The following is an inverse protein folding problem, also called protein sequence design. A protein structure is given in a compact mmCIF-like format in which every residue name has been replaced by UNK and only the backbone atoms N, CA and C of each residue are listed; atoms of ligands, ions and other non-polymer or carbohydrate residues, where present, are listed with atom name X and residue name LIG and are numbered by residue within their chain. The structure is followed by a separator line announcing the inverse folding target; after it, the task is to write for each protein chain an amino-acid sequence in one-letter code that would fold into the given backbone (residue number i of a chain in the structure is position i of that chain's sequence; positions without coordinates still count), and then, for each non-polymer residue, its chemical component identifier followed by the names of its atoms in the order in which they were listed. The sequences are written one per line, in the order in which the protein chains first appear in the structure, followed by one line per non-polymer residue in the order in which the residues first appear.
data_IF_374304596327
#
_entry.id   IF_374304596327
#
_cell.length_a   1.000
_cell.length_b   1.000
_cell.length_c   1.000
_cell.angle_alpha   90.00
_cell.angle_beta   90.00
_cell.angle_gamma   90.00
#
_symmetry.space_group_name_H-M   'P 1'
#
loop_
_entity.id
_entity.type
_entity.pdbx_description
1 polymer ?
#
# COMPACT_ATOMS: atom_id res chain seq x y z
N UNK A 1 -73.96 -31.62 -32.14
CA UNK A 1 -72.74 -30.69 -32.59
C UNK A 1 -73.32 -29.47 -33.69
N UNK A 2 -73.67 -28.49 -32.95
CA UNK A 2 -73.21 -26.90 -33.37
C UNK A 2 -72.23 -25.92 -32.91
N UNK A 3 -72.23 -25.07 -33.00
CA UNK A 3 -71.92 -23.53 -32.67
C UNK A 3 -70.14 -22.93 -31.93
N UNK A 4 -70.05 -22.50 -32.98
CA UNK A 4 -69.01 -21.04 -32.49
C UNK A 4 -69.37 -20.01 -31.99
N UNK A 5 -68.90 -18.95 -31.37
CA UNK A 5 -67.55 -18.67 -32.04
C UNK A 5 -66.99 -17.19 -30.81
N UNK A 6 -65.48 -17.03 -30.67
CA UNK A 6 -64.40 -15.82 -30.65
C UNK A 6 -64.97 -14.95 -29.00
N UNK A 7 -63.53 -14.78 -28.60
CA UNK A 7 -63.58 -13.62 -28.27
C UNK A 7 -61.99 -13.56 -27.36
N UNK A 8 -61.46 -12.95 -28.38
CA UNK A 8 -59.94 -12.30 -27.64
C UNK A 8 -59.84 -11.61 -26.44
N UNK A 9 -59.01 -12.33 -25.37
CA UNK A 9 -58.56 -11.71 -23.73
C UNK A 9 -57.00 -11.77 -23.90
N UNK A 10 -57.01 -10.47 -23.70
CA UNK A 10 -55.25 -9.58 -23.78
C UNK A 10 -54.65 -10.21 -22.34
N UNK A 11 -53.91 -10.95 -22.30
CA UNK A 11 -53.60 -11.91 -20.89
C UNK A 11 -51.94 -11.31 -21.02
N UNK A 12 -51.70 -10.40 -20.08
CA UNK A 12 -50.59 -9.66 -19.01
C UNK A 12 -49.55 -10.41 -18.80
N UNK A 13 -48.20 -10.17 -19.16
CA UNK A 13 -47.05 -10.46 -18.57
C UNK A 13 -46.53 -10.06 -17.07
N UNK A 14 -46.78 -10.99 -16.42
CA UNK A 14 -46.26 -10.87 -15.29
C UNK A 14 -44.33 -11.45 -15.40
N UNK A 15 -43.76 -9.95 -15.44
CA UNK A 15 -42.32 -10.35 -15.20
C UNK A 15 -42.34 -10.32 -13.68
N UNK A 16 -41.49 -11.93 -13.90
CA UNK A 16 -41.12 -12.36 -12.75
C UNK A 16 -39.70 -12.08 -13.06
N UNK A 17 -39.47 -10.85 -11.92
CA UNK A 17 -38.43 -10.17 -11.45
C UNK A 17 -36.96 -10.96 -11.16
N UNK A 18 -36.09 -11.81 -11.71
CA UNK A 18 -35.18 -12.51 -10.98
C UNK A 18 -34.39 -11.40 -10.42
N UNK A 19 -34.50 -11.51 -9.33
CA UNK A 19 -33.93 -9.87 -8.65
C UNK A 19 -32.50 -10.47 -8.51
N UNK A 20 -31.66 -10.06 -9.01
CA UNK A 20 -29.98 -9.79 -8.73
C UNK A 20 -30.07 -9.08 -7.38
N UNK A 21 -29.52 -10.10 -7.03
CA UNK A 21 -29.16 -9.64 -5.23
C UNK A 21 -27.80 -9.30 -5.57
N UNK A 22 -28.13 -8.04 -5.97
CA UNK A 22 -26.40 -7.12 -6.33
C UNK A 22 -26.20 -7.34 -4.70
N UNK A 23 -25.85 -8.17 -3.93
CA UNK A 23 -24.49 -8.34 -2.76
C UNK A 23 -23.40 -7.17 -3.48
N UNK A 24 -23.65 -6.23 -2.54
CA UNK A 24 -22.11 -5.35 -2.72
C UNK A 24 -21.98 -5.49 -1.67
N UNK A 25 -20.34 -6.69 -1.70
CA UNK A 25 -19.89 -6.59 -0.61
C UNK A 25 -19.10 -5.37 -1.04
N UNK A 26 -18.80 -4.51 0.69
CA UNK A 26 -18.37 -3.42 0.65
C UNK A 26 -16.58 -4.02 0.11
N UNK A 27 -15.80 -3.43 -0.85
CA UNK A 27 -14.37 -3.85 -0.78
C UNK A 27 -13.79 -2.87 0.44
N UNK A 28 -13.80 -4.10 1.58
CA UNK A 28 -13.05 -3.81 2.43
C UNK A 28 -11.66 -2.98 2.30
N UNK A 29 -11.19 -1.41 2.34
CA UNK A 29 -10.34 -0.98 2.14
C UNK A 29 -9.16 -1.73 3.37
N UNK A 30 -8.19 -2.04 2.71
CA UNK A 30 -7.26 -2.43 4.05
C UNK A 30 -6.90 -1.87 4.26
N UNK A 31 -7.04 -1.24 5.39
CA UNK A 31 -6.19 0.00 6.43
C UNK A 31 -4.94 -0.49 6.62
N UNK A 32 -3.72 0.02 6.12
CA UNK A 32 -2.23 -0.08 6.63
C UNK A 32 -2.05 0.75 7.57
N UNK A 33 -1.73 0.20 8.76
CA UNK A 33 -1.48 0.76 9.44
C UNK A 33 0.14 0.96 9.74
N UNK A 34 0.55 1.79 10.07
CA UNK A 34 1.79 2.36 10.28
C UNK A 34 2.63 1.50 11.97
N UNK A 35 3.42 0.78 11.73
CA UNK A 35 3.96 0.38 13.07
C UNK A 35 4.76 1.18 13.66
N UNK A 36 5.43 0.62 14.82
CA UNK A 36 6.68 1.70 14.95
C UNK A 36 7.79 0.65 15.64
N UNK A 37 9.04 0.61 15.19
CA UNK A 37 10.01 -0.02 15.65
C UNK A 37 10.13 0.07 16.86
N UNK A 38 10.89 -1.08 17.63
CA UNK A 38 11.69 -0.75 18.96
C UNK A 38 12.58 -0.15 19.19
N UNK A 39 13.36 -0.87 18.10
CA UNK A 39 14.84 -0.31 17.56
C UNK A 39 14.29 0.77 16.69
N UNK A 40 15.10 2.34 17.10
CA UNK A 40 15.31 3.15 16.13
C UNK A 40 16.54 4.18 16.36
N UNK A 41 16.83 4.56 15.35
CA UNK A 41 17.87 6.00 15.64
C UNK A 41 17.01 6.99 15.16
N UNK A 42 15.79 7.20 16.07
CA UNK A 42 14.88 8.43 15.45
C UNK A 42 14.13 8.65 14.32
N UNK A 43 13.31 9.66 14.61
CA UNK A 43 12.10 9.71 13.29
C UNK A 43 13.00 10.84 12.21
N UNK A 44 12.01 10.90 11.35
CA UNK A 44 12.33 12.00 10.69
C UNK A 44 10.89 12.27 9.70
N UNK A 45 10.75 13.16 9.66
CA UNK A 45 9.08 14.00 9.09
C UNK A 45 9.47 13.92 7.42
N UNK A 46 8.67 13.38 6.40
CA UNK A 46 8.61 14.08 5.22
C UNK A 46 7.57 14.19 4.42
N UNK A 47 7.40 15.33 4.01
CA UNK A 47 6.08 16.11 3.23
C UNK A 47 6.48 15.27 2.10
N UNK A 48 5.54 14.44 1.80
CA UNK A 48 5.61 13.55 0.03
C UNK A 48 3.82 14.16 -0.29
N UNK A 49 4.15 14.37 -1.65
CA UNK A 49 2.30 14.91 -2.48
C UNK A 49 1.67 15.80 -1.15
N UNK A 50 2.42 16.50 -1.05
CA UNK A 50 1.53 17.34 0.29
C UNK A 50 1.18 16.75 1.58
N UNK A 51 1.52 15.72 2.03
CA UNK A 51 0.95 14.75 3.42
C UNK A 51 1.99 14.24 3.92
N UNK A 52 2.35 14.74 5.15
CA UNK A 52 3.20 14.04 6.04
C UNK A 52 3.12 12.94 6.51
N UNK A 53 4.49 12.44 6.30
CA UNK A 53 4.91 10.91 6.63
C UNK A 53 5.99 10.67 7.17
N UNK A 54 5.95 10.07 8.74
CA UNK A 54 7.03 9.88 9.64
C UNK A 54 7.78 8.68 9.25
N UNK A 55 9.14 8.69 8.80
CA UNK A 55 9.97 7.58 8.50
C UNK A 55 11.21 7.35 9.77
N UNK A 56 10.98 6.10 10.00
CA UNK A 56 12.56 5.91 11.08
C UNK A 56 13.81 5.94 10.07
N UNK A 57 14.74 6.42 11.06
CA UNK A 57 16.19 6.81 10.13
C UNK A 57 17.30 4.84 10.86
N UNK A 58 17.20 4.12 9.28
CA UNK A 58 17.87 3.32 9.23
C UNK A 58 19.27 3.41 8.97
N UNK A 59 20.49 3.03 10.06
CA UNK A 59 21.68 2.71 9.94
C UNK A 59 22.11 1.79 8.78
N UNK A 60 23.27 1.85 8.30
CA UNK A 60 24.30 0.25 8.34
C UNK A 60 24.44 -0.25 9.30
N UNK A 61 24.22 -1.37 9.41
CA UNK A 61 24.90 -1.94 10.45
C UNK A 61 23.94 -2.08 11.65
N UNK A 62 23.44 -1.48 12.20
CA UNK A 62 22.21 -1.18 12.85
C UNK A 62 20.93 -1.46 12.46
N UNK A 63 20.57 -2.93 13.08
CA UNK A 63 18.97 -3.40 13.36
C UNK A 63 17.53 -2.75 13.64
N UNK A 64 16.95 -2.72 13.16
CA UNK A 64 15.70 -2.42 13.55
C UNK A 64 14.55 -3.36 13.91
N UNK A 65 13.83 -3.81 14.59
CA UNK A 65 12.69 -4.22 15.30
C UNK A 65 12.06 -4.46 15.03
N UNK A 66 10.43 -5.25 14.96
CA UNK A 66 9.77 -4.66 14.91
C UNK A 66 8.81 -5.93 15.33
N UNK A 67 7.60 -5.31 16.27
CA UNK A 67 7.01 -7.04 16.61
C UNK A 67 5.68 -6.65 16.22
N UNK A 68 5.22 -7.81 15.38
CA UNK A 68 3.88 -7.87 14.99
C UNK A 68 3.11 -9.20 15.21
N UNK A 69 1.92 -9.21 15.59
CA UNK A 69 0.88 -9.78 16.49
C UNK A 69 0.15 -10.66 15.36
N UNK A 70 -0.06 -12.20 15.18
CA UNK A 70 -0.64 -12.87 14.48
C UNK A 70 -0.04 -12.43 13.33
N UNK A 71 -1.51 -12.94 12.37
CA UNK A 71 -1.09 -13.31 10.76
C UNK A 71 -1.36 -12.10 9.91
N UNK A 72 -0.15 -11.57 9.61
CA UNK A 72 -0.22 -10.44 9.35
C UNK A 72 0.63 -10.30 8.27
N UNK A 73 0.51 -8.76 7.18
CA UNK A 73 1.18 -8.94 6.36
C UNK A 73 2.15 -7.37 6.22
N UNK A 74 2.95 -7.56 6.62
CA UNK A 74 4.03 -6.32 6.21
C UNK A 74 4.33 -5.57 5.50
N UNK A 75 4.31 -4.50 5.30
CA UNK A 75 4.73 -3.76 4.34
C UNK A 75 5.98 -2.86 4.57
N UNK A 76 6.89 -2.85 4.06
CA UNK A 76 8.59 -2.25 3.78
C UNK A 76 8.47 -1.02 3.30
N UNK A 77 8.45 0.40 3.53
CA UNK A 77 8.60 1.41 2.86
C UNK A 77 9.94 2.64 3.18
N UNK A 78 11.27 1.77 2.17
CA UNK A 78 12.45 2.36 2.25
C UNK A 78 12.28 3.90 1.19
N UNK A 79 13.60 4.80 2.00
CA UNK A 79 13.86 6.02 1.12
C UNK A 79 15.08 6.39 1.52
N UNK A 80 15.68 6.50 0.63
CA UNK A 80 17.10 7.09 0.20
C UNK A 80 17.23 8.60 -0.56
N UNK A 81 18.12 9.62 0.69
CA UNK A 81 18.16 11.01 -0.13
C UNK A 81 18.85 10.51 -1.50
N UNK A 82 18.43 11.14 -2.68
CA UNK A 82 19.03 11.51 -3.68
C UNK A 82 20.20 12.00 -3.84
N UNK A 83 21.52 12.19 -4.18
CA UNK A 83 22.49 12.97 -4.76
C UNK A 83 23.19 12.48 -5.87
N UNK A 84 24.04 13.46 -6.52
CA UNK A 84 24.59 12.70 -7.66
C UNK A 84 25.90 12.21 -7.04
N UNK A 85 26.23 12.43 -5.68
CA UNK A 85 27.39 10.93 -5.59
C UNK A 85 26.76 9.68 -5.16
N UNK A 86 25.62 9.11 -5.45
CA UNK A 86 24.47 8.30 -4.83
C UNK A 86 24.13 7.55 -6.30
N UNK A 87 24.59 8.51 -7.11
CA UNK A 87 23.94 8.07 -8.71
C UNK A 87 24.51 6.57 -8.46
N UNK A 88 23.92 5.48 -9.31
CA UNK A 88 24.42 4.31 -10.30
C UNK A 88 24.74 3.07 -8.87
N UNK A 89 24.71 3.71 -7.50
CA UNK A 89 24.78 2.94 -6.49
C UNK A 89 23.47 2.05 -5.78
N UNK A 90 23.10 1.14 -4.85
CA UNK A 90 22.31 0.11 -4.62
C UNK A 90 22.43 0.19 -3.44
N UNK A 91 21.36 0.25 -2.53
CA UNK A 91 21.44 -0.22 -1.02
C UNK A 91 20.25 -1.50 -0.84
N UNK A 92 20.70 -2.41 0.53
CA UNK A 92 20.05 -3.67 0.55
C UNK A 92 19.53 -3.41 1.93
N UNK A 93 18.69 -3.95 1.89
CA UNK A 93 17.65 -4.30 3.29
C UNK A 93 17.71 -5.93 3.32
N UNK A 94 18.29 -6.01 4.05
CA UNK A 94 17.90 -7.22 4.45
C UNK A 94 16.81 -7.75 5.97
N UNK A 95 16.14 -8.63 5.49
CA UNK A 95 15.32 -8.93 7.38
C UNK A 95 14.97 -10.17 7.24
N UNK A 96 14.72 -10.22 8.74
CA UNK A 96 14.68 -11.63 9.59
C UNK A 96 13.26 -11.72 10.12
N UNK A 97 12.87 -12.81 9.60
CA UNK A 97 11.54 -13.25 10.85
C UNK A 97 12.07 -14.00 12.02
N UNK A 98 11.19 -14.19 13.62
CA UNK A 98 11.55 -15.16 14.58
C UNK A 98 11.99 -16.23 13.89
N UNK A 99 10.70 -16.98 13.21
CA UNK A 99 11.12 -18.45 12.59
C UNK A 99 12.21 -18.51 11.71
N UNK A 100 13.17 -17.38 11.67
CA UNK A 100 14.79 -17.84 11.25
C UNK A 100 14.36 -17.92 9.48
N UNK A 101 12.98 -17.84 8.80
CA UNK A 101 13.18 -17.64 7.90
C UNK A 101 14.29 -15.35 7.29
N UNK A 102 15.05 -15.34 6.53
CA UNK A 102 15.64 -14.14 5.67
C UNK A 102 14.96 -14.27 4.94
N UNK A 103 15.09 -13.33 4.23
CA UNK A 103 15.40 -12.19 2.93
C UNK A 103 15.61 -10.82 2.36
N UNK A 104 16.11 -10.15 1.33
CA UNK A 104 16.82 -9.37 0.95
C UNK A 104 16.02 -8.27 -0.08
N UNK A 105 15.90 -7.43 -0.15
CA UNK A 105 15.30 -6.20 -0.79
C UNK A 105 16.76 -5.12 -1.48
N UNK A 106 17.42 -5.13 -2.56
CA UNK A 106 17.87 -4.49 -3.37
C UNK A 106 17.55 -3.47 -4.28
N UNK A 107 18.11 -2.12 -4.28
CA UNK A 107 17.84 -1.00 -5.00
C UNK A 107 18.62 -0.01 -5.29
N UNK A 108 18.76 0.00 -6.26
CA UNK A 108 19.92 0.96 -6.89
C UNK A 108 18.91 2.53 -6.85
N UNK A 109 20.02 3.26 -6.41
CA UNK A 109 19.51 5.01 -6.10
C UNK A 109 19.29 5.74 -7.02
N UNK A 110 17.92 6.39 -7.28
CA UNK A 110 17.91 6.63 -8.48
C UNK A 110 17.35 8.08 -7.79
N UNK A 111 17.26 9.38 -9.11
CA UNK A 111 16.56 10.29 -8.89
C UNK A 111 14.99 10.11 -8.71
N UNK A 112 14.33 10.88 -7.71
CA UNK A 112 12.65 10.56 -7.95
C UNK A 112 12.50 11.61 -9.02
N UNK A 113 11.01 11.14 -9.45
CA UNK A 113 10.67 11.91 -10.22
C UNK A 113 9.40 12.68 -9.64
N UNK A 114 9.31 12.56 -8.59
CA UNK A 114 8.20 13.46 -7.07
C UNK A 114 9.31 14.02 -6.69
N UNK A 115 8.28 15.13 -6.15
CA UNK A 115 8.77 16.20 -4.88
C UNK A 115 8.58 15.88 -3.44
N UNK A 116 9.62 14.93 -3.02
CA UNK A 116 9.74 14.76 -1.36
C UNK A 116 10.54 15.74 -0.69
N UNK A 117 9.91 16.71 0.43
CA UNK A 117 10.48 17.43 1.17
C UNK A 117 10.93 17.01 2.39
N UNK A 118 12.21 16.66 3.27
CA UNK A 118 11.94 16.72 5.03
C UNK A 118 11.40 17.66 5.27
N UNK A 119 10.44 17.83 6.61
CA UNK A 119 9.71 18.81 7.03
C UNK A 119 10.72 19.47 7.93
N UNK A 120 11.46 18.88 8.72
CA UNK A 120 12.11 19.14 9.41
C UNK A 120 14.24 19.51 9.21
N UNK A 121 14.18 19.57 8.58
CA UNK A 121 15.40 20.42 7.72
C UNK A 121 15.01 21.02 6.51
N UNK A 122 15.06 22.76 5.68
CA UNK A 122 14.15 23.03 5.13
C UNK A 122 14.81 23.16 3.56
N UNK A 123 15.87 22.09 3.45
CA UNK A 123 16.59 21.12 2.37
C UNK A 123 15.63 20.23 1.70
N UNK A 124 15.66 20.74 0.37
CA UNK A 124 14.50 19.98 -0.77
C UNK A 124 15.67 18.62 -0.87
N UNK A 125 14.80 17.85 -1.00
CA UNK A 125 15.71 16.26 -1.51
C UNK A 125 14.59 15.29 -2.04
N UNK A 126 14.56 15.15 -3.40
CA UNK A 126 13.56 14.70 -4.65
C UNK A 126 13.81 12.73 -4.11
N UNK A 127 12.62 12.63 -3.64
CA UNK A 127 13.31 10.98 -3.33
C UNK A 127 12.06 10.03 -3.41
N UNK A 128 11.89 8.61 -4.13
CA UNK A 128 10.68 7.96 -4.65
C UNK A 128 10.19 7.46 -3.61
N UNK A 129 9.01 6.96 -3.74
CA UNK A 129 8.55 6.13 -2.80
C UNK A 129 8.28 4.67 -3.63
N UNK A 130 8.77 3.75 -2.56
CA UNK A 130 8.23 1.97 -3.03
C UNK A 130 7.95 1.72 -2.32
N UNK A 131 6.78 1.53 -2.46
CA UNK A 131 5.66 0.15 -1.65
C UNK A 131 6.20 -1.23 -2.16
N UNK A 132 6.60 -2.01 -0.91
CA UNK A 132 6.41 -3.77 -1.02
C UNK A 132 5.41 -4.18 -0.23
#
# INVERSE_FOLDING_TARGET
MPSAPLSRSRHWLPILGLLALLASAPLARTLWNTATPETHDGKTVMLINGKKRTYWKARKDVEQVLQVTGPATVRMISRVPWSTKYTGKSYTINWTLDDGQTGAFTQEIRKASGSVRQSDNKKLSRGRTNEI
#
